data_IF_461972902216
#
_entry.id   IF_461972902216
#
_cell.length_a   1.000
_cell.length_b   1.000
_cell.length_c   1.000
_cell.angle_alpha   90.00
_cell.angle_beta   90.00
_cell.angle_gamma   90.00
#
_symmetry.space_group_name_H-M   'P 1'
#
loop_
_entity.id
_entity.type
_entity.pdbx_description
1 polymer ?
#
# COMPACT_ATOMS: atom_id res chain seq x y z
N UNK A 1 -39.85 10.89 -2.81
CA UNK A 1 -40.05 9.87 -1.50
C UNK A 1 -38.47 8.83 -2.27
N UNK A 2 -38.67 8.22 -3.38
CA UNK A 2 -37.60 7.24 -3.79
C UNK A 2 -35.94 8.15 -4.16
N UNK A 3 -35.80 8.98 -4.24
CA UNK A 3 -34.73 9.50 -4.86
C UNK A 3 -34.06 10.06 -3.55
N UNK A 4 -34.55 9.97 -2.54
CA UNK A 4 -34.36 10.24 -0.56
C UNK A 4 -34.21 8.38 -0.27
N UNK A 5 -34.72 7.40 -0.76
CA UNK A 5 -34.17 5.97 0.07
C UNK A 5 -33.07 5.52 -1.14
N UNK A 6 -32.98 5.89 -2.41
CA UNK A 6 -31.70 5.43 -3.02
C UNK A 6 -30.12 6.28 -2.25
N UNK A 7 -30.55 7.29 -1.51
CA UNK A 7 -29.24 7.56 -1.08
C UNK A 7 -29.11 6.68 0.21
N UNK A 8 -29.98 7.02 0.97
CA UNK A 8 -30.10 5.68 2.50
C UNK A 8 -28.81 4.75 2.03
N UNK A 9 -29.82 3.81 1.03
CA UNK A 9 -28.98 2.36 0.66
C UNK A 9 -27.60 2.74 0.56
N UNK A 10 -26.86 3.86 0.03
CA UNK A 10 -25.59 4.23 -0.91
C UNK A 10 -24.59 4.71 0.52
N UNK A 11 -25.18 5.28 1.60
CA UNK A 11 -24.43 5.36 2.87
C UNK A 11 -24.40 3.85 3.73
N UNK A 12 -25.92 3.52 3.51
CA UNK A 12 -25.45 1.97 4.08
C UNK A 12 -24.54 1.08 3.79
N UNK A 13 -24.12 0.80 2.75
CA UNK A 13 -23.47 0.33 1.51
C UNK A 13 -21.84 0.80 1.86
N UNK A 14 -21.66 1.91 2.06
CA UNK A 14 -20.35 2.42 2.06
C UNK A 14 -20.11 2.22 3.43
N UNK A 15 -21.02 2.42 4.63
CA UNK A 15 -20.59 1.89 6.21
C UNK A 15 -20.60 0.32 5.78
N UNK A 16 -21.04 -0.23 5.40
CA UNK A 16 -21.26 -1.97 5.42
C UNK A 16 -19.36 -2.35 4.62
N UNK A 17 -19.56 -1.48 3.59
CA UNK A 17 -18.08 -2.03 2.85
C UNK A 17 -16.81 -1.49 4.05
N UNK A 18 -17.02 -0.51 4.67
CA UNK A 18 -15.73 0.16 6.04
C UNK A 18 -15.78 -1.10 7.07
N UNK A 19 -16.85 -1.09 7.89
CA UNK A 19 -16.91 -2.53 8.35
C UNK A 19 -16.36 -3.51 8.25
N UNK A 20 -16.81 -4.07 7.02
CA UNK A 20 -16.32 -5.53 6.11
C UNK A 20 -14.69 -5.79 5.98
N UNK A 21 -14.30 -4.23 5.49
CA UNK A 21 -13.17 -4.16 4.95
C UNK A 21 -12.74 -4.14 6.81
N UNK A 22 -12.79 -3.93 7.83
CA UNK A 22 -12.10 -3.80 8.63
C UNK A 22 -12.11 -5.34 9.20
N UNK A 23 -13.18 -5.80 9.30
CA UNK A 23 -13.16 -7.39 9.73
C UNK A 23 -12.20 -8.52 8.68
N UNK A 24 -11.88 -8.40 7.75
CA UNK A 24 -12.08 -9.12 6.78
C UNK A 24 -10.05 -9.05 7.25
N UNK A 25 -10.17 -7.73 7.55
CA UNK A 25 -7.98 -7.10 7.32
C UNK A 25 -8.26 -8.08 8.87
N UNK A 26 -8.57 -7.09 9.87
CA UNK A 26 -8.76 -8.50 11.30
C UNK A 26 -8.47 -9.66 11.25
N UNK A 27 -9.47 -10.42 10.64
CA UNK A 27 -9.45 -11.65 10.21
C UNK A 27 -8.37 -12.39 9.62
N UNK A 28 -7.66 -11.90 8.56
CA UNK A 28 -6.87 -11.97 7.70
C UNK A 28 -5.57 -11.72 8.30
N UNK A 29 -5.17 -11.01 8.99
CA UNK A 29 -3.71 -10.58 9.69
C UNK A 29 -2.81 -11.25 10.24
N UNK A 30 -3.39 -12.26 11.05
CA UNK A 30 -2.45 -13.36 11.59
C UNK A 30 -2.35 -14.84 10.67
N UNK A 31 -2.76 -13.82 9.84
CA UNK A 31 -2.97 -15.87 8.85
C UNK A 31 -2.23 -15.07 7.63
N UNK A 32 -1.95 -14.26 6.69
CA UNK A 32 -1.15 -13.34 5.58
C UNK A 32 0.22 -13.45 6.32
N UNK A 33 1.04 -13.74 5.03
CA UNK A 33 2.61 -14.15 4.89
C UNK A 33 2.78 -15.51 5.07
N UNK A 34 2.51 -16.11 5.15
CA UNK A 34 2.90 -18.07 5.08
C UNK A 34 3.01 -18.09 3.51
N UNK A 35 2.49 -17.45 2.13
CA UNK A 35 2.16 -17.57 1.01
C UNK A 35 3.76 -17.40 0.54
N UNK A 36 4.27 -16.36 1.12
CA UNK A 36 5.29 -15.47 0.95
C UNK A 36 6.53 -15.39 1.81
N UNK A 37 6.69 -16.55 2.59
CA UNK A 37 7.44 -17.16 3.89
C UNK A 37 8.71 -16.26 3.44
N UNK A 38 9.59 -17.21 2.30
CA UNK A 38 10.73 -17.48 2.05
C UNK A 38 11.62 -15.84 1.62
N UNK A 39 10.57 -14.99 0.54
CA UNK A 39 10.30 -13.97 0.10
C UNK A 39 10.65 -12.74 1.06
N UNK A 40 9.48 -12.97 2.20
CA UNK A 40 9.51 -11.87 3.32
C UNK A 40 10.50 -12.59 4.85
N UNK A 41 10.87 -13.81 4.27
CA UNK A 41 12.21 -14.14 5.57
C UNK A 41 13.58 -13.61 4.96
N UNK A 42 13.58 -13.72 3.65
CA UNK A 42 15.24 -13.10 3.10
C UNK A 42 15.05 -11.05 3.12
N UNK A 43 13.86 -10.72 2.75
CA UNK A 43 13.55 -9.70 2.75
C UNK A 43 13.58 -9.02 4.95
N UNK A 44 13.31 -9.86 5.42
CA UNK A 44 13.41 -9.46 6.82
C UNK A 44 14.66 -9.23 7.56
N UNK A 45 15.63 -10.86 7.00
CA UNK A 45 16.87 -10.91 6.97
C UNK A 45 17.87 -9.54 7.07
N UNK A 46 17.74 -9.25 5.41
CA UNK A 46 18.65 -7.88 5.27
C UNK A 46 18.35 -6.91 5.93
N UNK A 47 17.00 -6.85 6.10
CA UNK A 47 16.52 -5.54 6.78
C UNK A 47 16.79 -5.19 8.65
N UNK A 48 17.24 -6.53 9.08
CA UNK A 48 17.57 -6.93 9.97
C UNK A 48 18.68 -6.44 10.48
N UNK A 49 19.59 -6.84 9.60
CA UNK A 49 21.35 -6.76 9.75
C UNK A 49 21.33 -4.68 9.46
N UNK A 50 20.19 -4.33 8.75
CA UNK A 50 20.76 -3.12 8.37
C UNK A 50 20.34 -2.08 9.76
N UNK A 51 18.78 -2.79 10.65
CA UNK A 51 18.32 -2.13 11.87
C UNK A 51 19.69 -2.47 13.04
N UNK A 52 20.34 -3.63 12.80
CA UNK A 52 21.21 -4.03 13.97
C UNK A 52 22.24 -3.21 13.98
N UNK A 53 22.82 -2.95 12.89
CA UNK A 53 24.21 -1.94 12.20
C UNK A 53 23.88 -0.59 12.50
N UNK A 54 22.55 -0.28 12.53
CA UNK A 54 22.26 1.42 12.34
C UNK A 54 22.62 1.90 10.95
N UNK A 55 22.49 0.95 9.99
CA UNK A 55 22.58 1.39 8.65
C UNK A 55 21.48 2.02 8.30
N UNK A 56 21.61 2.73 6.80
CA UNK A 56 21.33 3.28 6.05
C UNK A 56 20.62 1.84 4.71
N UNK A 57 19.68 1.71 3.94
CA UNK A 57 19.56 0.39 3.45
C UNK A 57 19.56 1.02 2.21
N UNK A 58 20.92 0.77 1.43
CA UNK A 58 21.18 1.31 0.66
C UNK A 58 21.70 0.03 -0.66
N UNK A 59 21.19 -1.56 -0.52
CA UNK A 59 20.42 -2.02 -1.49
C UNK A 59 19.59 -2.33 -1.66
N UNK A 60 18.90 -3.05 -2.87
CA UNK A 60 17.51 -3.25 -3.55
C UNK A 60 17.23 -4.57 -2.69
N UNK A 61 15.47 -4.66 -2.87
CA UNK A 61 15.18 -5.75 -2.82
C UNK A 61 15.74 -7.02 -3.36
N UNK A 62 16.21 -8.63 -2.77
CA UNK A 62 16.64 -9.36 -2.96
C UNK A 62 15.45 -10.12 -3.96
N UNK A 63 15.44 -10.43 -5.15
CA UNK A 63 14.99 -11.11 -5.92
C UNK A 63 15.09 -13.03 -5.95
N UNK A 64 14.64 -13.60 -4.97
CA UNK A 64 14.79 -15.00 -4.33
C UNK A 64 15.28 -16.13 -5.61
N UNK A 65 16.39 -16.71 -5.68
CA UNK A 65 16.87 -17.37 -5.84
C UNK A 65 17.95 -18.34 -5.26
N UNK A 66 18.09 -18.21 -4.33
CA UNK A 66 19.72 -18.55 -3.80
C UNK A 66 19.58 -18.46 -1.84
N UNK A 67 20.97 -18.63 -1.33
CA UNK A 67 21.34 -19.05 0.25
C UNK A 67 20.98 -16.90 0.88
N UNK A 68 21.00 -17.36 1.94
CA UNK A 68 20.70 -16.14 2.43
C UNK A 68 22.18 -15.72 3.24
N UNK A 69 23.03 -16.38 2.89
CA UNK A 69 24.09 -15.69 3.09
C UNK A 69 25.21 -15.31 1.83
N UNK A 70 24.68 -15.24 0.82
CA UNK A 70 25.24 -14.82 -0.41
C UNK A 70 24.76 -13.76 -0.84
N UNK A 71 25.21 -13.15 -1.38
CA UNK A 71 25.47 -11.45 -1.44
C UNK A 71 25.38 -11.31 -3.20
N UNK A 72 25.54 -12.25 -3.93
CA UNK A 72 25.61 -12.12 -5.25
C UNK A 72 24.21 -12.36 -6.17
N UNK A 73 23.10 -12.43 -5.51
CA UNK A 73 21.78 -12.24 -5.39
C UNK A 73 21.38 -11.06 -6.47
N UNK A 74 20.72 -11.31 -7.64
CA UNK A 74 19.62 -10.55 -7.93
C UNK A 74 18.87 -9.93 -6.99
N UNK A 75 19.38 -8.40 -7.36
CA UNK A 75 18.12 -7.04 -6.54
C UNK A 75 17.60 -6.16 -7.40
N UNK A 76 16.41 -6.43 -7.00
CA UNK A 76 15.24 -5.41 -7.77
C UNK A 76 15.61 -4.17 -7.06
N UNK A 77 15.18 -2.86 -8.11
CA UNK A 77 15.42 -1.67 -7.55
C UNK A 77 14.39 -1.40 -6.40
N UNK A 78 14.39 -1.04 -5.35
CA UNK A 78 13.33 -0.95 -4.62
C UNK A 78 14.05 -0.22 -3.08
N UNK A 79 14.45 0.48 -2.99
CA UNK A 79 15.21 0.91 -1.95
C UNK A 79 14.00 1.51 -0.75
N UNK A 80 13.38 2.49 -1.83
CA UNK A 80 12.20 2.63 -1.07
C UNK A 80 11.18 1.84 -0.02
N UNK A 81 11.07 0.69 -0.44
CA UNK A 81 10.67 -0.83 -0.03
C UNK A 81 11.81 -1.20 1.18
N UNK A 82 12.44 -0.85 1.30
CA UNK A 82 13.45 -1.39 2.59
C UNK A 82 13.56 0.03 3.40
N UNK A 83 13.70 1.08 2.95
CA UNK A 83 13.37 2.45 4.07
C UNK A 83 12.57 2.63 4.79
N UNK A 84 11.12 2.20 3.73
CA UNK A 84 9.79 1.91 4.47
C UNK A 84 9.41 1.03 5.64
N UNK A 85 9.94 -0.26 5.28
CA UNK A 85 10.24 -1.41 6.19
C UNK A 85 11.18 -1.31 7.38
N UNK A 86 12.35 -0.88 7.21
CA UNK A 86 12.97 -0.40 8.33
C UNK A 86 12.09 0.85 9.27
N UNK A 87 11.72 1.72 8.67
CA UNK A 87 10.88 2.95 9.90
C UNK A 87 9.89 2.77 10.00
N UNK A 88 9.08 1.55 9.73
CA UNK A 88 8.28 0.91 10.46
C UNK A 88 8.82 0.21 11.13
N UNK A 89 9.55 -1.06 11.41
CA UNK A 89 10.50 -1.96 12.16
C UNK A 89 11.57 -0.61 13.51
N UNK A 90 11.58 0.28 13.28
CA UNK A 90 12.18 1.30 14.06
C UNK A 90 10.99 1.87 14.96
N UNK A 91 10.10 2.42 14.19
CA UNK A 91 8.68 2.61 14.65
C UNK A 91 7.84 1.91 15.81
N UNK A 92 8.21 0.57 15.54
CA UNK A 92 7.97 -1.25 16.03
C UNK A 92 9.18 -1.49 17.45
N UNK A 93 10.43 -0.61 17.40
CA UNK A 93 11.16 -0.73 18.41
C UNK A 93 11.70 -2.65 18.49
N UNK A 94 11.54 -2.86 16.82
CA UNK A 94 11.73 -4.19 16.78
C UNK A 94 10.80 -5.71 16.40
N UNK A 95 9.58 -5.14 16.71
CA UNK A 95 8.54 -5.60 16.89
C UNK A 95 8.51 -5.65 15.84
N UNK A 96 8.16 -7.55 15.15
CA UNK A 96 7.92 -7.41 13.89
C UNK A 96 6.18 -7.56 13.64
N UNK A 97 5.71 -7.84 14.57
CA UNK A 97 3.84 -7.78 14.17
C UNK A 97 3.56 -6.36 14.67
N UNK A 98 4.00 -5.40 15.61
CA UNK A 98 3.42 -3.91 15.41
C UNK A 98 3.97 -3.28 14.09
N UNK A 99 5.15 -3.92 13.28
CA UNK A 99 5.71 -2.85 12.34
C UNK A 99 4.43 -3.31 11.09
N UNK A 100 3.97 -4.65 11.21
CA UNK A 100 3.22 -4.62 9.69
C UNK A 100 1.78 -4.15 9.96
N UNK A 101 1.47 -3.72 11.49
CA UNK A 101 0.63 -2.86 11.96
C UNK A 101 0.82 -1.78 11.04
N UNK A 102 1.81 -1.06 11.38
CA UNK A 102 2.56 0.15 10.72
C UNK A 102 2.56 0.05 9.48
N UNK A 103 3.05 -0.94 8.76
CA UNK A 103 2.44 -0.86 7.34
C UNK A 103 1.75 -0.58 6.69
N UNK A 104 0.24 -2.17 7.27
CA UNK A 104 -0.56 -1.36 6.66
C UNK A 104 -1.49 -0.38 6.78
N UNK A 105 -1.33 0.44 8.38
CA UNK A 105 -1.84 1.97 8.30
C UNK A 105 -1.18 2.54 6.87
N UNK A 106 0.33 2.90 6.68
CA UNK A 106 0.78 3.37 5.80
C UNK A 106 0.54 2.95 4.93
N UNK A 107 0.44 1.64 3.79
CA UNK A 107 -0.20 1.54 3.02
C UNK A 107 -1.97 1.70 2.72
N UNK A 108 -2.39 2.11 3.77
CA UNK A 108 -3.86 2.71 3.77
C UNK A 108 -3.90 3.74 3.02
N UNK A 109 -2.63 4.75 3.42
CA UNK A 109 -2.63 5.92 3.35
C UNK A 109 -2.89 6.28 1.78
N UNK A 110 -2.67 5.70 0.58
CA UNK A 110 -2.56 5.85 -0.29
C UNK A 110 -4.02 6.10 -1.08
N UNK A 111 -4.53 4.98 -0.46
CA UNK A 111 -5.76 4.27 -0.87
C UNK A 111 -6.78 5.48 -0.22
N UNK A 112 -7.10 5.68 0.78
CA UNK A 112 -7.90 6.73 1.26
C UNK A 112 -7.33 7.77 0.52
N UNK A 113 -6.93 8.20 0.05
CA UNK A 113 -5.97 9.56 -0.55
C UNK A 113 -7.30 9.40 -1.94
N UNK A 114 -7.11 8.68 -2.58
CA UNK A 114 -7.97 8.00 -3.86
C UNK A 114 -9.09 8.22 -3.58
N UNK A 115 -9.78 7.13 -2.80
CA UNK A 115 -11.11 7.25 -2.56
C UNK A 115 -11.37 8.55 -2.30
N UNK A 116 -10.97 9.94 -1.07
CA UNK A 116 -11.32 11.14 -0.85
C UNK A 116 -10.85 11.75 -2.40
N UNK A 117 -9.99 11.67 -3.13
CA UNK A 117 -10.31 12.16 -4.39
C UNK A 117 -11.70 11.58 -5.33
N UNK A 118 -11.94 10.37 -5.18
CA UNK A 118 -13.23 10.01 -6.45
C UNK A 118 -14.21 10.76 -5.75
N UNK A 119 -14.48 10.50 -4.24
CA UNK A 119 -16.08 10.91 -3.62
C UNK A 119 -15.50 12.60 -4.02
N UNK A 120 -14.66 13.43 -4.23
CA UNK A 120 -14.60 14.89 -4.64
C UNK A 120 -14.72 15.30 -6.39
N UNK A 121 -14.80 13.90 -6.82
CA UNK A 121 -14.71 14.33 -8.53
C UNK A 121 -16.22 13.89 -8.61
N UNK A 122 -16.11 12.69 -8.16
CA UNK A 122 -17.83 11.98 -8.79
C UNK A 122 -18.85 11.92 -8.13
N UNK A 123 -20.05 11.33 -8.49
CA UNK A 123 -21.01 11.20 -8.08
C UNK A 123 -21.07 10.15 -6.54
N UNK A 124 -21.12 10.09 -5.40
CA UNK A 124 -21.32 9.40 -4.32
C UNK A 124 -22.24 7.75 -4.81
N UNK A 125 -22.47 7.74 -5.87
CA UNK A 125 -22.83 6.64 -6.19
C UNK A 125 -21.96 5.58 -6.86
N UNK A 126 -20.77 6.39 -7.66
CA UNK A 126 -19.59 5.81 -8.08
C UNK A 126 -18.68 6.05 -6.73
N UNK A 127 -18.59 6.79 -5.83
CA UNK A 127 -17.54 6.54 -4.83
C UNK A 127 -17.69 5.07 -4.31
N UNK A 128 -19.50 5.04 -3.98
CA UNK A 128 -19.57 3.90 -3.34
C UNK A 128 -18.94 2.46 -3.99
N UNK A 129 -19.25 2.34 -5.42
CA UNK A 129 -19.15 1.08 -6.39
C UNK A 129 -17.53 0.85 -6.04
N UNK A 130 -16.48 2.19 -6.30
CA UNK A 130 -15.13 2.06 -6.62
C UNK A 130 -14.58 1.75 -5.08
N UNK A 131 -15.08 2.13 -4.04
CA UNK A 131 -14.70 2.04 -2.86
C UNK A 131 -15.01 0.44 -1.89
N UNK A 132 -16.64 -0.16 -2.38
CA UNK A 132 -16.38 -1.76 -2.77
C UNK A 132 -15.41 -2.41 -3.23
N UNK A 133 -15.13 -1.75 -4.63
CA UNK A 133 -14.14 -2.56 -5.59
C UNK A 133 -12.43 -2.67 -5.13
N UNK A 134 -12.33 -1.36 -4.36
CA UNK A 134 -11.14 -1.29 -3.63
C UNK A 134 -10.08 -2.37 -2.76
N UNK A 135 -11.78 -1.59 -1.21
CA UNK A 135 -11.36 -1.85 -0.01
C UNK A 135 -11.98 -3.70 0.36
N UNK A 136 -12.84 -4.31 -0.75
CA UNK A 136 -13.25 -5.73 -0.75
C UNK A 136 -12.11 -6.55 -1.54
N UNK A 137 -11.46 -5.58 -2.52
CA UNK A 137 -10.50 -6.73 -3.29
C UNK A 137 -9.44 -7.94 -2.61
N UNK A 138 -9.47 -9.15 -2.65
CA UNK A 138 -9.08 -10.29 -1.65
C UNK A 138 -7.42 -10.02 -2.34
N UNK A 139 -7.41 -9.25 -3.08
CA UNK A 139 -5.82 -9.18 -3.22
C UNK A 139 -5.23 -7.96 -3.08
N UNK A 140 -5.62 -6.82 -3.37
CA UNK A 140 -5.56 -5.76 -2.42
C UNK A 140 -5.20 -6.13 -0.78
N UNK A 141 -6.97 -6.45 -0.13
CA UNK A 141 -6.32 -7.46 1.25
C UNK A 141 -5.19 -7.66 1.67
N UNK A 142 -4.86 -9.07 1.02
CA UNK A 142 -3.51 -9.65 1.23
C UNK A 142 -2.71 -9.37 1.52
N UNK A 143 -2.33 -8.21 0.20
CA UNK A 143 -0.88 -7.57 -0.04
C UNK A 143 -0.86 -6.40 1.14
N UNK A 144 -1.92 -5.85 1.54
CA UNK A 144 -1.53 -4.82 2.34
C UNK A 144 -0.89 -5.25 3.55
N UNK A 145 -1.22 -6.26 3.89
CA UNK A 145 -0.48 -6.84 5.63
C UNK A 145 0.64 -7.49 5.62
N UNK A 146 1.66 -7.38 4.62
CA UNK A 146 3.01 -7.79 4.44
C UNK A 146 3.63 -6.76 4.06
N UNK A 147 4.71 -7.23 4.64
CA UNK A 147 6.11 -6.16 3.70
C UNK A 147 6.81 -7.16 2.27
N UNK A 148 6.00 -6.97 1.40
CA UNK A 148 6.62 -7.36 -0.04
C UNK A 148 6.37 -6.01 -0.99
N UNK A 149 7.47 -5.94 -1.80
CA UNK A 149 7.81 -4.99 -2.21
C UNK A 149 6.59 -4.57 -3.73
N UNK A 150 6.28 -5.57 -4.24
CA UNK A 150 4.80 -5.25 -5.24
C UNK A 150 3.78 -4.46 -4.42
N UNK A 151 3.71 -4.58 -3.32
CA UNK A 151 2.68 -4.24 -2.37
C UNK A 151 2.59 -2.75 -2.01
N UNK A 152 4.08 -1.93 -2.01
CA UNK A 152 4.13 -0.74 -1.82
C UNK A 152 3.65 -0.10 -3.17
N UNK A 153 4.25 -0.93 -4.58
CA UNK A 153 4.26 -0.76 -5.91
C UNK A 153 2.22 -0.63 -5.79
N UNK A 154 1.98 -1.41 -5.46
CA UNK A 154 0.20 -1.42 -5.87
C UNK A 154 -0.88 -0.14 -5.22
N UNK A 155 -0.10 -0.04 -4.08
CA UNK A 155 -0.51 1.05 -2.82
C UNK A 155 -0.52 2.92 -3.76
N UNK A 156 0.73 2.64 -4.29
CA UNK A 156 1.13 3.99 -4.87
C UNK A 156 0.71 4.11 -6.56
N UNK A 157 0.19 3.04 -6.68
CA UNK A 157 0.19 3.18 -8.63
C UNK A 157 -1.46 3.98 -8.19
N UNK A 158 -2.30 3.84 -6.88
CA UNK A 158 -3.63 4.42 -6.71
C UNK A 158 -2.78 6.07 -6.63
N UNK A 159 -2.50 6.76 -6.05
CA UNK A 159 -1.98 8.16 -5.69
C UNK A 159 -1.54 8.09 -7.64
N UNK A 160 -0.58 7.33 -8.47
CA UNK A 160 0.04 7.92 -9.48
C UNK A 160 -1.12 7.90 -10.67
N UNK A 161 -2.40 7.05 -10.80
CA UNK A 161 -3.74 7.08 -11.25
C UNK A 161 -4.46 8.05 -11.40
N UNK A 162 -4.43 9.26 -9.65
CA UNK A 162 -5.13 10.27 -9.50
C UNK A 162 -4.20 11.36 -10.17
N UNK A 163 -2.57 11.63 -9.65
CA UNK A 163 -2.35 12.24 -10.43
C UNK A 163 -2.13 12.36 -12.10
N UNK A 164 -2.12 10.79 -13.07
CA UNK A 164 -2.24 11.01 -13.97
C UNK A 164 -3.74 11.83 -14.76
N UNK A 165 -4.98 11.34 -13.56
CA UNK A 165 -5.96 11.52 -13.77
C UNK A 165 -6.25 13.54 -13.96
N UNK A 166 -5.63 13.64 -13.03
CA UNK A 166 -5.61 15.50 -13.10
C UNK A 166 -4.60 15.99 -14.04
N UNK A 167 -3.49 15.22 -14.27
CA UNK A 167 -2.25 15.97 -15.33
C UNK A 167 -2.87 15.80 -17.04
N UNK A 168 -4.12 14.82 -17.08
CA UNK A 168 -4.75 14.92 -18.29
C UNK A 168 -5.88 15.72 -18.37
N UNK A 169 -6.72 15.94 -17.55
CA UNK A 169 -7.79 16.66 -17.41
C UNK A 169 -7.74 18.09 -16.86
N UNK A 170 -6.81 18.92 -16.56
CA UNK A 170 -6.63 20.20 -15.45
C UNK A 170 -6.51 20.84 -16.77
N UNK A 171 -6.55 22.31 -17.05
CA UNK A 171 -5.83 23.12 -16.92
C UNK A 171 -4.79 23.47 -16.77
N UNK A 172 -4.49 23.20 -15.40
CA UNK A 172 -3.58 23.55 -14.42
C UNK A 172 -2.51 22.21 -14.33
N UNK A 173 -1.80 21.55 -15.35
CA UNK A 173 -1.43 20.06 -15.19
C UNK A 173 0.07 20.30 -14.60
N UNK A 174 0.58 21.34 -13.92
CA UNK A 174 1.65 22.33 -13.47
C UNK A 174 2.19 21.16 -12.19
N UNK A 175 1.73 20.80 -10.88
CA UNK A 175 1.34 20.12 -9.72
C UNK A 175 1.56 18.79 -10.19
N UNK A 176 0.75 17.77 -10.75
CA UNK A 176 0.33 16.41 -11.54
C UNK A 176 1.92 16.21 -12.29
N UNK A 177 1.96 17.20 -13.04
CA UNK A 177 3.72 17.30 -14.65
C UNK A 177 4.86 16.91 -13.37
N UNK A 178 5.09 17.91 -12.16
CA UNK A 178 5.92 17.49 -11.33
C UNK A 178 5.98 16.94 -10.78
N UNK A 179 5.46 16.10 -10.11
CA UNK A 179 5.15 14.40 -9.43
C UNK A 179 5.66 13.66 -9.88
N UNK A 180 4.76 13.43 -11.32
CA UNK A 180 4.80 12.62 -12.49
C UNK A 180 6.40 12.08 -13.45
N UNK A 181 6.37 13.64 -13.78
CA UNK A 181 7.63 13.37 -14.31
C UNK A 181 8.71 14.61 -13.40
N UNK A 182 9.23 14.00 -12.89
CA UNK A 182 10.28 15.19 -11.55
C UNK A 182 11.37 15.41 -12.76
N UNK A 183 11.43 16.54 -13.24
CA UNK A 183 12.50 17.18 -14.46
C UNK A 183 13.45 17.57 -12.96
N UNK A 184 14.89 16.73 -13.52
CA UNK A 184 16.37 17.35 -12.78
C UNK A 184 16.41 18.37 -13.68
N UNK A 185 15.94 19.78 -13.33
CA UNK A 185 16.57 21.08 -13.60
C UNK A 185 18.02 20.81 -12.86
#
# INVERSE_FOLDING_TARGET
>A
MLKSYSRYLVYVLIIFVIIFSVVLRIYSFPRDGQEYYRDFSSHFYDMKIHYENDEFPHLGARFEMGSLFDNSEPRVPGGFFYIHFLICYKLANGNLFIARIYNLISMLIPVLLFLYWVFKRFSLKIFAVISSLVLMNIYYISRNMIFYNPCITLSFSFLFFMMFCEYTSSDNSFLPAMLIFPSWH
#
